data_IF_680811755440
#
_entry.id   IF_680811755440
#
_cell.length_a   1.000
_cell.length_b   1.000
_cell.length_c   1.000
_cell.angle_alpha   90.00
_cell.angle_beta   90.00
_cell.angle_gamma   90.00
#
_symmetry.space_group_name_H-M   'P 1'
#
loop_
_entity.id
_entity.type
_entity.pdbx_description
1 polymer ?
#
# COMPACT_ATOMS: atom_id res chain seq x y z
N UNK A 1 1.44 -7.92 -53.09
CA UNK A 1 2.41 -7.06 -52.54
C UNK A 1 1.17 -6.77 -51.25
N UNK A 2 0.28 -6.02 -51.44
CA UNK A 2 -0.73 -5.45 -50.48
C UNK A 2 -1.61 -6.81 -49.20
N UNK A 3 -1.76 -8.25 -49.81
CA UNK A 3 -2.31 -9.05 -49.00
C UNK A 3 -1.03 -9.86 -48.04
N UNK A 4 0.04 -9.70 -48.98
CA UNK A 4 1.54 -9.82 -47.88
C UNK A 4 1.39 -9.26 -46.82
N UNK A 5 1.25 -8.02 -46.66
CA UNK A 5 1.80 -6.87 -45.92
C UNK A 5 0.66 -6.82 -44.96
N UNK A 6 -0.68 -7.18 -45.22
CA UNK A 6 -1.67 -6.96 -44.50
C UNK A 6 -1.50 -8.19 -43.23
N UNK A 7 -1.73 -9.77 -44.10
CA UNK A 7 -0.97 -10.61 -43.21
C UNK A 7 -0.12 -10.96 -42.35
N UNK A 8 0.97 -10.21 -42.78
CA UNK A 8 2.40 -10.01 -41.87
C UNK A 8 2.15 -8.96 -40.77
N UNK A 9 1.32 -7.61 -40.94
CA UNK A 9 1.49 -6.70 -40.42
C UNK A 9 0.33 -7.33 -39.05
N UNK A 10 -0.81 -8.10 -39.80
CA UNK A 10 -1.76 -8.72 -38.96
C UNK A 10 -1.18 -9.40 -37.57
N UNK A 11 -0.09 -10.59 -38.07
CA UNK A 11 0.22 -11.65 -37.21
C UNK A 11 1.40 -11.33 -36.25
N UNK A 12 2.15 -9.81 -36.65
CA UNK A 12 3.06 -8.70 -36.07
C UNK A 12 2.11 -8.51 -34.68
N UNK A 13 0.78 -7.76 -35.10
CA UNK A 13 0.12 -7.08 -34.18
C UNK A 13 -0.07 -7.93 -32.48
N UNK A 14 -0.37 -9.77 -33.46
CA UNK A 14 -1.03 -10.46 -32.55
C UNK A 14 0.08 -10.73 -31.80
N UNK A 15 0.96 -11.39 -32.18
CA UNK A 15 2.33 -11.53 -31.69
C UNK A 15 2.84 -10.47 -30.63
N UNK A 16 2.78 -9.13 -31.09
CA UNK A 16 3.47 -7.96 -30.50
C UNK A 16 2.32 -7.95 -28.78
N UNK A 17 0.99 -8.37 -28.82
CA UNK A 17 0.41 -8.37 -27.45
C UNK A 17 0.26 -9.17 -26.74
N UNK A 18 1.41 -10.57 -27.09
CA UNK A 18 1.94 -11.47 -25.92
C UNK A 18 3.19 -11.52 -25.44
N UNK A 19 4.03 -10.03 -25.51
CA UNK A 19 5.21 -9.88 -25.02
C UNK A 19 6.64 -10.81 -25.35
N UNK A 20 6.35 -11.46 -25.76
CA UNK A 20 7.32 -12.77 -25.98
C UNK A 20 8.89 -12.47 -26.59
N UNK A 21 8.57 -11.32 -27.74
CA UNK A 21 9.85 -11.48 -28.99
C UNK A 21 10.87 -10.34 -28.57
N UNK A 22 10.72 -9.71 -27.52
CA UNK A 22 11.91 -8.35 -26.90
C UNK A 22 13.08 -9.61 -27.10
N UNK A 23 13.17 -10.61 -26.87
CA UNK A 23 14.14 -11.51 -27.00
C UNK A 23 14.58 -12.18 -28.43
N UNK A 24 13.81 -12.31 -29.19
CA UNK A 24 13.68 -13.23 -30.79
C UNK A 24 14.15 -12.97 -31.56
N UNK A 25 15.17 -12.98 -32.15
CA UNK A 25 15.83 -12.83 -33.50
C UNK A 25 15.31 -13.32 -34.30
N UNK A 26 14.26 -12.21 -35.52
CA UNK A 26 13.53 -12.16 -36.59
C UNK A 26 14.21 -12.61 -37.80
N UNK A 27 14.38 -13.81 -37.78
CA UNK A 27 15.05 -14.48 -39.06
C UNK A 27 14.75 -14.77 -40.15
N UNK A 28 14.59 -14.64 -41.64
CA UNK A 28 14.42 -14.35 -42.92
C UNK A 28 13.73 -16.23 -43.06
N UNK A 29 13.82 -17.12 -42.42
CA UNK A 29 13.23 -18.02 -42.48
C UNK A 29 12.04 -18.39 -41.62
N UNK A 30 11.86 -17.72 -40.86
CA UNK A 30 10.47 -17.50 -40.19
C UNK A 30 9.46 -16.89 -41.31
N UNK A 31 10.06 -16.14 -41.68
CA UNK A 31 8.76 -15.43 -42.48
C UNK A 31 8.13 -16.32 -43.93
N UNK A 32 9.75 -16.75 -44.22
CA UNK A 32 9.29 -17.78 -45.74
C UNK A 32 8.67 -19.13 -44.90
N UNK A 33 9.15 -19.63 -43.75
CA UNK A 33 8.30 -20.61 -43.44
C UNK A 33 6.69 -20.47 -43.35
N UNK A 34 6.44 -18.89 -42.49
CA UNK A 34 4.78 -18.64 -42.15
C UNK A 34 4.43 -18.28 -43.48
N UNK A 35 5.22 -17.96 -44.66
CA UNK A 35 4.19 -17.48 -46.23
C UNK A 35 3.85 -18.85 -46.60
N UNK A 36 4.65 -19.74 -46.77
CA UNK A 36 4.48 -21.36 -47.13
C UNK A 36 3.19 -22.25 -46.84
N UNK A 37 3.76 -21.84 -44.78
CA UNK A 37 2.28 -22.76 -44.54
C UNK A 37 1.40 -22.32 -44.81
N UNK A 38 0.36 -20.91 -45.07
CA UNK A 38 -0.02 -20.13 -45.89
C UNK A 38 -0.49 -20.32 -47.29
N UNK A 39 0.19 -20.75 -47.82
CA UNK A 39 0.29 -20.74 -49.39
C UNK A 39 0.17 -19.61 -50.01
N UNK A 40 1.25 -18.83 -49.40
CA UNK A 40 1.45 -17.55 -50.13
C UNK A 40 2.55 -17.43 -51.12
N UNK A 41 2.45 -16.77 -52.39
CA UNK A 41 3.42 -16.73 -53.10
C UNK A 41 4.28 -15.45 -53.23
N UNK A 42 5.61 -15.46 -53.11
CA UNK A 42 6.00 -14.27 -53.01
C UNK A 42 7.50 -14.31 -53.58
N UNK A 43 8.05 -13.39 -53.79
CA UNK A 43 8.80 -13.05 -54.51
C UNK A 43 10.28 -12.68 -53.80
N UNK A 44 11.39 -12.58 -53.66
CA UNK A 44 12.25 -12.46 -53.39
C UNK A 44 12.72 -11.12 -53.04
N UNK A 45 12.04 -9.58 -53.77
CA UNK A 45 12.15 -8.89 -53.28
C UNK A 45 11.28 -8.55 -52.66
N UNK A 46 10.09 -8.73 -52.85
CA UNK A 46 9.28 -8.82 -51.85
C UNK A 46 9.36 -9.21 -50.56
N UNK A 47 10.36 -10.15 -50.00
CA UNK A 47 10.72 -10.99 -48.93
C UNK A 47 11.90 -9.97 -48.20
N UNK A 48 12.72 -9.06 -49.28
CA UNK A 48 13.86 -8.25 -48.92
C UNK A 48 13.00 -6.45 -48.16
N UNK A 49 11.97 -6.61 -48.74
CA UNK A 49 11.03 -5.07 -49.01
C UNK A 49 11.20 -5.88 -47.56
N UNK A 50 10.07 -6.43 -46.54
CA UNK A 50 9.45 -6.94 -45.42
C UNK A 50 10.73 -7.00 -44.80
N UNK A 51 11.67 -7.10 -44.70
CA UNK A 51 12.79 -7.50 -43.79
C UNK A 51 13.75 -6.02 -43.40
N UNK A 52 12.95 -5.33 -44.61
CA UNK A 52 13.93 -3.48 -44.49
C UNK A 52 13.06 -2.83 -43.29
N UNK A 53 11.34 -2.94 -44.07
CA UNK A 53 10.75 -2.63 -42.82
C UNK A 53 10.58 -3.15 -41.51
N UNK A 54 10.79 -4.18 -41.18
CA UNK A 54 10.99 -4.64 -40.20
C UNK A 54 12.44 -4.36 -39.36
N UNK A 55 13.27 -4.10 -40.11
CA UNK A 55 14.31 -3.16 -39.43
C UNK A 55 14.44 -2.19 -38.98
N UNK A 56 13.66 -1.62 -39.60
CA UNK A 56 13.48 0.13 -39.31
C UNK A 56 12.61 0.35 -38.31
N UNK A 57 11.14 -0.64 -38.15
CA UNK A 57 10.76 -0.91 -36.91
C UNK A 57 11.21 -1.21 -36.09
N UNK A 58 12.33 -2.49 -35.61
CA UNK A 58 12.79 -2.44 -35.26
C UNK A 58 13.73 -1.31 -34.21
N UNK A 59 14.42 -0.56 -34.87
CA UNK A 59 15.22 0.31 -34.58
C UNK A 59 14.36 1.51 -34.11
N UNK A 60 12.95 1.83 -34.37
CA UNK A 60 12.23 2.62 -34.00
C UNK A 60 12.05 2.41 -32.60
N UNK A 61 11.70 0.64 -32.59
CA UNK A 61 11.45 0.39 -31.04
C UNK A 61 12.68 0.12 -29.76
N UNK A 62 13.97 -0.16 -30.51
CA UNK A 62 14.66 0.03 -29.70
C UNK A 62 15.06 1.43 -29.11
N UNK A 63 14.75 2.72 -30.14
CA UNK A 63 14.70 3.92 -29.78
C UNK A 63 13.55 4.61 -28.59
N UNK A 64 12.52 3.64 -28.53
CA UNK A 64 10.99 4.12 -27.42
C UNK A 64 11.91 3.06 -26.72
N UNK A 65 12.41 1.67 -26.22
CA UNK A 65 13.34 1.34 -25.33
C UNK A 65 14.13 2.33 -25.09
N UNK A 66 14.84 2.34 -25.58
CA UNK A 66 15.64 3.59 -24.61
C UNK A 66 15.42 4.86 -24.08
N UNK A 67 14.21 5.32 -24.51
CA UNK A 67 13.29 6.95 -23.83
C UNK A 67 12.36 6.04 -23.13
N UNK A 68 12.09 4.91 -22.98
CA UNK A 68 11.08 3.94 -21.51
C UNK A 68 12.20 3.75 -20.40
N UNK A 69 13.46 3.52 -20.49
CA UNK A 69 14.16 3.59 -19.79
C UNK A 69 14.58 4.76 -18.62
N UNK A 70 13.58 6.20 -19.15
CA UNK A 70 13.57 7.44 -18.50
C UNK A 70 12.44 7.61 -18.13
N UNK A 71 11.60 6.69 -17.96
CA UNK A 71 10.08 6.71 -17.45
C UNK A 71 10.00 5.85 -17.36
N UNK A 72 10.03 5.46 -15.60
CA UNK A 72 9.13 4.82 -14.62
C UNK A 72 7.82 5.56 -14.48
N UNK A 73 7.16 5.11 -15.42
CA UNK A 73 5.58 5.54 -15.47
C UNK A 73 5.44 4.64 -13.71
N UNK A 74 5.50 5.44 -12.41
CA UNK A 74 5.12 5.14 -11.16
C UNK A 74 3.41 5.06 -11.52
N UNK A 75 2.94 3.90 -11.28
CA UNK A 75 1.47 3.34 -11.29
C UNK A 75 0.81 3.38 -10.28
N UNK A 76 1.22 5.07 -9.35
CA UNK A 76 1.23 5.11 -7.73
C UNK A 76 0.20 5.52 -7.61
N UNK A 77 -0.73 6.23 -7.94
CA UNK A 77 -2.13 6.84 -8.48
C UNK A 77 -3.16 6.10 -8.00
N UNK A 78 -3.72 6.32 -6.92
CA UNK A 78 -4.76 5.54 -6.58
C UNK A 78 -6.18 5.81 -7.56
N UNK A 79 -6.92 4.86 -8.55
CA UNK A 79 -7.92 4.81 -9.16
C UNK A 79 -9.25 5.38 -8.38
N UNK A 80 -10.13 6.58 -9.03
CA UNK A 80 -11.42 6.96 -8.25
C UNK A 80 -11.86 5.27 -8.00
N UNK A 81 -11.75 4.45 -9.08
CA UNK A 81 -12.70 3.38 -8.58
C UNK A 81 -12.17 2.88 -7.88
N UNK A 82 -10.91 2.24 -7.09
CA UNK A 82 -10.34 1.79 -5.87
C UNK A 82 -10.87 3.06 -4.51
N UNK A 83 -10.18 4.15 -4.76
CA UNK A 83 -10.53 5.31 -3.52
C UNK A 83 -12.16 5.46 -3.50
N UNK A 84 -13.59 5.15 -4.34
CA UNK A 84 -14.51 4.82 -4.23
C UNK A 84 -14.69 3.61 -3.37
N UNK A 85 -14.67 2.38 -3.66
CA UNK A 85 -14.93 1.26 -2.69
C UNK A 85 -14.13 1.24 -1.41
N UNK A 86 -12.89 2.23 -1.52
CA UNK A 86 -12.08 2.39 0.30
C UNK A 86 -13.18 3.37 1.30
N UNK A 87 -13.73 4.03 0.67
CA UNK A 87 -14.23 5.23 0.83
C UNK A 87 -16.13 4.55 1.68
N UNK A 88 -16.33 3.52 0.47
CA UNK A 88 -17.92 2.50 0.75
C UNK A 88 -17.36 1.66 1.99
N UNK A 89 -16.42 0.95 2.01
CA UNK A 89 -16.18 0.56 3.11
C UNK A 89 -16.42 0.75 4.59
N UNK A 90 -15.54 2.40 4.54
CA UNK A 90 -15.82 3.03 5.55
C UNK A 90 -16.96 3.93 6.05
N UNK A 91 -17.87 4.16 5.25
CA UNK A 91 -19.40 5.09 5.00
C UNK A 91 -20.23 4.45 5.18
N UNK A 92 -20.47 2.95 4.38
CA UNK A 92 -21.41 2.18 3.95
C UNK A 92 -21.69 2.61 2.60
N UNK A 93 -22.70 1.67 2.21
CA UNK A 93 -23.00 1.14 0.55
C UNK A 93 -24.57 2.33 0.85
N UNK A 94 -24.27 3.14 0.09
CA UNK A 94 -25.81 4.62 0.08
C UNK A 94 -25.27 5.93 -0.87
N UNK A 95 -26.08 6.88 -0.73
CA UNK A 95 -26.21 7.93 -1.69
C UNK A 95 -24.74 8.52 -1.56
N UNK A 96 -24.17 9.60 -2.36
CA UNK A 96 -22.83 10.12 -2.25
C UNK A 96 -23.06 11.33 -1.21
N UNK A 97 -22.38 11.07 -0.29
CA UNK A 97 -22.44 12.33 1.04
C UNK A 97 -21.31 13.24 0.71
N UNK A 98 -21.62 14.41 1.09
CA UNK A 98 -19.97 14.98 1.19
C UNK A 98 -18.94 15.10 1.67
N UNK A 99 -19.08 13.67 3.10
CA UNK A 99 -18.16 13.11 3.36
C UNK A 99 -17.47 12.19 2.28
N UNK A 100 -18.49 11.35 2.29
CA UNK A 100 -17.64 10.06 1.13
C UNK A 100 -17.08 10.55 -0.59
N UNK A 101 -17.50 11.88 -0.55
CA UNK A 101 -16.80 12.55 -2.16
C UNK A 101 -15.53 13.40 -1.16
N UNK A 102 -15.72 13.90 0.07
CA UNK A 102 -13.73 14.06 0.76
C UNK A 102 -13.16 12.98 0.57
N UNK A 103 -13.57 11.93 0.70
CA UNK A 103 -13.08 10.75 1.32
C UNK A 103 -11.76 10.53 0.05
N UNK A 104 -12.69 10.19 -1.28
CA UNK A 104 -12.31 9.73 -2.41
C UNK A 104 -11.41 10.53 -2.64
N UNK A 105 -11.54 11.79 -2.96
CA UNK A 105 -10.51 12.68 -3.42
C UNK A 105 -9.36 12.75 -2.19
N UNK A 106 -9.85 12.69 -1.07
CA UNK A 106 -8.35 12.45 -0.60
C UNK A 106 -7.69 10.89 -0.11
N UNK A 107 -7.85 10.34 -0.62
CA UNK A 107 -7.64 9.11 -0.66
C UNK A 107 -6.56 9.16 -2.11
N UNK A 108 -7.20 9.86 -3.42
CA UNK A 108 -6.84 10.17 -4.82
C UNK A 108 -5.36 11.34 -4.73
N UNK A 109 -5.95 11.88 -3.35
CA UNK A 109 -4.37 12.95 -3.50
C UNK A 109 -3.40 12.72 -1.96
N UNK A 110 -2.20 12.22 -2.30
CA UNK A 110 -0.74 11.87 -1.22
C UNK A 110 -1.05 13.03 -0.38
N UNK A 111 -1.06 14.17 -0.93
CA UNK A 111 -0.63 15.78 0.18
C UNK A 111 -2.06 15.10 1.20
N UNK A 112 -3.52 14.55 1.09
CA UNK A 112 -4.48 14.93 2.29
C UNK A 112 -4.36 13.32 2.82
N UNK A 113 -3.43 12.49 2.66
CA UNK A 113 -3.17 11.13 3.65
C UNK A 113 -3.02 11.27 5.15
N UNK A 114 -2.36 12.46 5.24
CA UNK A 114 -2.34 12.54 6.64
C UNK A 114 -3.70 12.47 7.32
N UNK A 115 -3.85 13.60 6.88
CA UNK A 115 -5.98 13.89 7.12
C UNK A 115 -6.75 13.20 7.32
N UNK A 116 -6.66 12.29 6.38
CA UNK A 116 -7.39 11.44 6.25
C UNK A 116 -7.15 10.11 7.57
N UNK A 117 -6.09 10.05 7.82
CA UNK A 117 -5.66 9.29 9.41
C UNK A 117 -5.92 9.95 10.86
N UNK A 118 -6.61 11.44 10.70
CA UNK A 118 -7.16 11.86 11.62
C UNK A 118 -8.50 11.99 11.97
N UNK A 119 -9.16 11.87 10.41
CA UNK A 119 -10.44 11.64 10.53
C UNK A 119 -11.31 10.18 10.37
N UNK A 120 -10.15 9.27 10.63
CA UNK A 120 -10.54 8.01 10.09
C UNK A 120 -10.07 7.21 11.19
N UNK A 121 -9.52 7.81 12.37
CA UNK A 121 -8.68 7.81 13.85
C UNK A 121 -9.71 6.65 14.59
N UNK A 122 -11.25 7.54 14.92
CA UNK A 122 -11.85 7.32 15.82
C UNK A 122 -12.98 5.87 14.79
N UNK A 123 -13.20 6.28 14.16
CA UNK A 123 -13.90 4.85 13.18
C UNK A 123 -12.39 3.81 13.52
N UNK A 124 -11.56 3.89 12.96
CA UNK A 124 -10.55 2.66 13.08
C UNK A 124 -9.97 2.04 14.68
N UNK A 125 -10.50 2.76 15.57
CA UNK A 125 -10.66 2.49 17.16
C UNK A 125 -11.91 1.49 16.94
N UNK A 126 -12.86 1.75 17.00
CA UNK A 126 -13.93 1.07 16.70
C UNK A 126 -14.02 -0.80 16.15
N UNK A 127 -13.41 -0.24 14.94
CA UNK A 127 -13.16 -1.85 14.14
C UNK A 127 -11.96 -2.36 14.61
N UNK A 128 -10.75 -2.05 15.48
CA UNK A 128 -9.48 -2.78 16.28
C UNK A 128 -10.55 -3.09 17.25
N UNK A 129 -11.37 -2.62 18.27
CA UNK A 129 -11.77 -3.34 19.40
C UNK A 129 -12.77 -4.42 19.09
N UNK A 130 -13.42 -4.35 17.86
CA UNK A 130 -14.13 -5.72 17.68
C UNK A 130 -13.14 -6.42 17.23
N UNK A 131 -12.36 -6.41 16.53
CA UNK A 131 -11.47 -7.53 16.12
C UNK A 131 -10.37 -7.92 17.34
N UNK A 132 -10.15 -7.39 18.21
CA UNK A 132 -9.27 -7.76 19.50
C UNK A 132 -10.36 -8.37 20.18
N UNK A 133 -11.79 -7.84 20.28
CA UNK A 133 -12.42 -8.78 21.00
C UNK A 133 -12.94 -10.06 20.51
N UNK A 134 -13.18 -10.11 19.23
CA UNK A 134 -12.92 -11.72 18.36
C UNK A 134 -11.72 -12.38 18.63
N UNK A 135 -10.70 -12.16 18.87
CA UNK A 135 -9.37 -12.68 18.81
C UNK A 135 -8.86 -13.13 20.01
N UNK A 136 -9.53 -12.21 21.07
CA UNK A 136 -9.34 -12.60 22.56
C UNK A 136 -10.23 -13.80 22.96
N UNK A 137 -11.18 -13.20 22.63
CA UNK A 137 -12.99 -13.64 23.34
C UNK A 137 -13.21 -12.89 24.60
N UNK A 138 -12.66 -11.36 25.02
CA UNK A 138 -12.54 -11.04 25.80
C UNK A 138 -13.45 -9.31 25.89
N UNK A 139 -14.18 -9.03 26.57
CA UNK A 139 -14.74 -8.04 25.98
C UNK A 139 -14.20 -6.94 26.60
N UNK A 140 -14.17 -5.81 25.19
CA UNK A 140 -13.32 -4.39 25.19
C UNK A 140 -13.96 -3.61 25.07
N UNK A 141 -13.82 -2.54 26.17
CA UNK A 141 -14.20 -1.31 26.46
C UNK A 141 -13.33 -0.17 26.10
N UNK A 142 -14.02 0.85 25.16
CA UNK A 142 -13.69 2.03 24.83
C UNK A 142 -13.65 3.39 25.78
N UNK A 143 -12.38 4.12 26.12
CA UNK A 143 -12.36 4.97 27.29
C UNK A 143 -11.71 6.14 26.43
N UNK A 144 -12.42 7.08 27.15
CA UNK A 144 -12.36 8.40 26.42
C UNK A 144 -11.28 9.43 27.91
N UNK A 145 -10.98 10.24 27.64
CA UNK A 145 -9.99 11.14 28.44
C UNK A 145 -8.91 10.47 29.26
N UNK A 146 -8.09 9.44 28.92
CA UNK A 146 -7.31 8.54 29.46
C UNK A 146 -6.17 9.05 28.14
N UNK A 147 -5.24 8.34 28.61
CA UNK A 147 -3.57 8.09 27.97
C UNK A 147 -4.06 6.96 26.98
N UNK A 148 -4.77 5.84 26.99
CA UNK A 148 -5.29 4.82 26.26
C UNK A 148 -6.61 4.78 25.70
N UNK A 149 -6.89 4.56 24.51
CA UNK A 149 -7.96 4.33 24.14
C UNK A 149 -9.20 3.19 23.94
N UNK A 150 -8.55 2.08 24.88
CA UNK A 150 -9.18 0.97 25.15
C UNK A 150 -8.89 0.35 26.38
N UNK A 151 -9.62 -0.69 26.83
CA UNK A 151 -9.53 -1.52 27.91
C UNK A 151 -10.41 -2.64 27.89
N UNK A 152 -9.33 -3.78 28.54
CA UNK A 152 -10.11 -5.37 28.22
C UNK A 152 -10.61 -5.58 29.52
N UNK A 153 -11.63 -6.49 29.82
CA UNK A 153 -11.98 -6.88 30.90
C UNK A 153 -10.94 -7.09 32.28
N UNK A 154 -10.12 -7.84 31.84
CA UNK A 154 -8.76 -8.31 32.66
C UNK A 154 -8.13 -7.16 32.99
N UNK A 155 -7.91 -5.49 32.51
CA UNK A 155 -7.72 -4.11 32.91
C UNK A 155 -6.08 -3.72 31.92
N UNK A 156 -6.30 -5.42 31.04
CA UNK A 156 -5.21 -4.55 29.96
C UNK A 156 -5.49 -3.21 29.24
N UNK A 157 -4.91 -2.29 29.43
CA UNK A 157 -4.83 -1.06 28.56
C UNK A 157 -4.06 -0.82 27.47
N UNK A 158 -5.04 -0.37 25.90
CA UNK A 158 -4.63 -0.23 25.20
C UNK A 158 -4.74 1.35 24.16
N UNK A 159 -3.65 1.55 23.84
CA UNK A 159 -3.31 2.53 22.56
C UNK A 159 -3.58 2.36 21.59
N UNK A 160 -4.96 3.11 20.85
CA UNK A 160 -4.88 2.72 19.31
C UNK A 160 -4.02 3.72 17.75
N UNK A 161 -3.78 3.30 17.07
CA UNK A 161 -3.20 4.34 16.01
C UNK A 161 -3.55 3.90 14.73
N UNK A 162 -4.29 4.70 13.79
CA UNK A 162 -4.10 4.71 12.27
C UNK A 162 -2.90 4.88 11.90
N UNK A 163 -2.05 3.71 11.61
CA UNK A 163 -1.17 4.22 10.51
C UNK A 163 -0.42 3.96 9.40
N UNK A 164 -0.41 4.40 8.37
CA UNK A 164 0.07 3.76 6.66
C UNK A 164 1.73 3.49 6.92
N UNK A 165 2.51 4.55 6.74
CA UNK A 165 3.64 4.57 6.53
C UNK A 165 5.00 4.74 7.85
N UNK A 166 5.03 5.50 8.48
CA UNK A 166 5.57 5.96 9.62
C UNK A 166 4.81 5.52 10.72
N UNK A 167 5.61 5.07 11.97
CA UNK A 167 4.76 4.73 12.73
C UNK A 167 5.00 5.79 14.02
N UNK A 168 4.67 7.02 14.25
CA UNK A 168 4.74 8.16 15.04
C UNK A 168 3.83 8.14 16.13
N UNK A 169 4.35 8.00 17.06
CA UNK A 169 3.39 7.67 18.61
C UNK A 169 3.68 8.45 19.65
N UNK A 170 3.89 9.70 18.92
CA UNK A 170 3.59 10.96 19.78
C UNK A 170 2.67 12.03 20.81
N UNK A 171 2.25 11.85 21.77
CA UNK A 171 1.15 12.49 21.91
C UNK A 171 0.91 13.84 21.85
N UNK A 172 -0.19 14.68 21.58
CA UNK A 172 -0.54 15.90 20.40
C UNK A 172 -1.04 16.44 22.25
N UNK A 173 -0.13 16.46 23.20
CA UNK A 173 -0.19 17.61 24.96
C UNK A 173 0.13 18.32 24.57
N UNK A 174 -0.45 19.44 24.74
CA UNK A 174 1.25 20.84 24.54
C UNK A 174 1.60 21.16 25.52
N UNK A 175 2.99 21.35 25.34
CA UNK A 175 3.93 21.51 26.36
C UNK A 175 3.95 22.40 27.47
N UNK A 176 4.05 22.03 28.50
CA UNK A 176 3.92 22.54 29.71
C UNK A 176 5.01 22.33 30.68
N UNK A 177 5.42 23.22 31.39
CA UNK A 177 6.24 22.49 32.49
C UNK A 177 6.54 21.36 32.91
N UNK A 178 5.15 20.93 32.92
CA UNK A 178 4.93 19.28 33.79
C UNK A 178 5.62 18.57 33.00
N UNK A 179 6.12 18.70 31.53
CA UNK A 179 6.47 18.34 30.81
C UNK A 179 7.48 18.38 29.66
N UNK A 180 8.20 18.95 30.22
CA UNK A 180 9.46 19.71 30.08
C UNK A 180 10.45 18.61 29.35
N UNK A 181 10.83 17.41 30.28
CA UNK A 181 11.62 16.75 30.70
C UNK A 181 11.46 15.40 29.04
N UNK A 182 10.44 15.42 28.89
CA UNK A 182 9.61 14.11 28.00
C UNK A 182 9.69 14.83 26.59
N UNK A 183 10.23 16.36 26.84
CA UNK A 183 10.28 16.48 24.86
C UNK A 183 11.39 17.38 24.62
N UNK A 184 11.57 16.39 23.30
CA UNK A 184 13.04 16.46 22.82
C UNK A 184 12.54 17.60 21.09
N UNK A 185 10.91 17.27 20.87
CA UNK A 185 11.04 17.94 19.13
C UNK A 185 9.90 18.33 19.33
N UNK A 186 9.37 19.47 20.40
CA UNK A 186 8.01 20.26 20.80
C UNK A 186 6.89 18.99 20.85
N UNK A 187 7.11 17.66 20.64
CA UNK A 187 5.83 16.71 21.12
C UNK A 187 6.30 16.02 22.39
N UNK A 188 5.13 15.60 23.60
CA UNK A 188 5.09 14.87 24.38
C UNK A 188 5.51 13.12 24.08
N UNK A 189 6.55 12.65 24.75
CA UNK A 189 6.28 11.28 24.98
C UNK A 189 5.53 10.57 25.86
N UNK A 190 4.71 9.15 25.37
CA UNK A 190 4.43 8.55 26.33
C UNK A 190 4.86 8.23 27.36
N UNK A 191 4.29 8.03 29.04
CA UNK A 191 5.01 7.64 29.66
C UNK A 191 4.76 5.99 29.65
N UNK A 192 6.17 5.09 30.52
CA UNK A 192 5.78 3.79 30.23
C UNK A 192 4.98 2.80 31.10
N UNK A 193 4.35 3.92 31.62
CA UNK A 193 2.71 3.37 32.23
C UNK A 193 1.21 3.83 32.04
N UNK A 194 1.75 4.40 31.06
CA UNK A 194 0.08 4.85 30.64
C UNK A 194 -0.25 3.81 29.97
N UNK A 195 -0.34 2.84 29.20
CA UNK A 195 -0.85 2.18 28.80
C UNK A 195 -0.11 0.64 29.01
N UNK A 196 -0.50 -0.25 28.48
CA UNK A 196 0.20 -2.13 28.16
C UNK A 196 0.52 -2.46 27.04
N UNK A 197 -0.55 -2.07 25.96
CA UNK A 197 -0.18 -2.27 24.49
C UNK A 197 -0.08 -1.20 23.60
N UNK A 198 0.87 -1.26 22.55
CA UNK A 198 0.26 -0.32 21.53
C UNK A 198 -0.24 -1.35 20.26
N UNK A 199 -1.81 -0.90 19.40
CA UNK A 199 -2.16 -1.18 17.84
C UNK A 199 -2.07 -0.55 17.39
N UNK A 200 -1.46 -0.56 16.07
CA UNK A 200 -1.52 -0.21 15.09
C UNK A 200 -2.82 -0.80 14.17
N UNK A 201 -3.43 -0.18 13.47
CA UNK A 201 -4.26 -0.17 12.73
C UNK A 201 -3.47 0.69 10.99
N UNK A 202 -3.04 -0.63 10.31
CA UNK A 202 -2.76 -0.16 9.23
C UNK A 202 -3.44 -0.14 8.19
N UNK A 203 -4.45 1.00 7.09
CA UNK A 203 -5.29 0.61 6.48
C UNK A 203 -4.26 -0.21 5.02
N UNK A 204 -5.18 -0.91 4.42
CA UNK A 204 -4.77 -1.14 2.86
C UNK A 204 -3.90 0.04 2.01
N UNK A 205 -3.41 -0.35 0.71
CA UNK A 205 -2.75 0.59 -0.10
C UNK A 205 -3.81 1.69 -0.05
N UNK A 206 -5.17 1.64 -0.50
CA UNK A 206 -5.47 2.59 -0.97
C UNK A 206 -6.83 3.11 0.12
N UNK A 207 -6.29 2.97 1.22
CA UNK A 207 -7.06 3.35 2.81
C UNK A 207 -7.99 2.80 3.20
N UNK A 208 -8.48 1.99 2.50
CA UNK A 208 -9.59 0.49 2.88
C UNK A 208 -9.56 -0.16 3.87
N UNK A 209 -10.88 -0.87 4.42
CA UNK A 209 -10.32 -1.63 5.63
C UNK A 209 -9.98 -2.94 4.66
N UNK A 210 -10.19 -3.39 3.74
CA UNK A 210 -9.85 -4.81 3.12
C UNK A 210 -8.30 -4.76 2.63
N UNK A 211 -7.54 -5.72 2.82
CA UNK A 211 -6.39 -5.50 2.98
C UNK A 211 -5.39 -4.64 4.24
N UNK A 212 -6.28 -4.14 4.93
CA UNK A 212 -6.03 -3.64 6.47
C UNK A 212 -4.82 -4.55 7.26
N UNK A 213 -4.32 -4.25 8.02
CA UNK A 213 -3.65 -4.71 9.17
C UNK A 213 -3.84 -4.57 10.23
N UNK A 214 -3.52 -5.41 11.32
CA UNK A 214 -3.46 -5.32 12.62
C UNK A 214 -2.65 -5.43 13.28
N UNK A 215 -1.92 -4.33 14.28
CA UNK A 215 -0.17 -4.90 14.58
C UNK A 215 0.36 -4.75 16.39
N UNK A 216 -0.46 -5.48 16.94
CA UNK A 216 0.44 -5.27 18.63
C UNK A 216 1.68 -5.49 18.57
N UNK A 217 2.14 -4.52 19.74
CA UNK A 217 3.17 -3.91 20.24
C UNK A 217 3.38 -4.07 22.00
N UNK A 218 4.33 -4.59 22.79
CA UNK A 218 3.91 -4.48 24.14
C UNK A 218 4.87 -3.73 24.40
N UNK A 219 4.41 -2.71 25.35
CA UNK A 219 5.06 -1.33 25.82
C UNK A 219 7.04 -1.76 26.38
N UNK A 220 6.99 -2.75 26.87
CA UNK A 220 8.13 -3.14 26.58
C UNK A 220 9.31 -2.68 25.59
N UNK A 221 8.66 -3.24 24.45
CA UNK A 221 9.37 -2.68 23.25
C UNK A 221 10.05 -1.86 22.60
N UNK A 222 8.88 -0.92 23.44
CA UNK A 222 9.06 0.70 23.17
C UNK A 222 9.47 1.74 24.28
N UNK A 223 9.99 1.24 25.01
CA UNK A 223 10.51 1.61 26.40
C UNK A 223 11.99 2.86 25.73
N UNK A 224 11.91 3.73 25.61
CA UNK A 224 13.14 4.55 25.25
C UNK A 224 14.44 4.39 26.49
N UNK A 225 15.53 3.78 25.47
CA UNK A 225 16.49 3.10 26.38
C UNK A 225 17.42 4.02 27.15
N UNK A 226 17.44 5.74 26.86
CA UNK A 226 17.94 6.85 27.12
C UNK A 226 17.00 7.29 28.37
N UNK A 227 15.95 7.03 28.58
CA UNK A 227 15.08 7.63 29.51
C UNK A 227 13.82 6.39 29.67
N UNK A 228 14.16 5.26 30.54
CA UNK A 228 13.57 4.31 30.56
C UNK A 228 12.05 4.55 31.25
N UNK A 229 11.70 5.51 31.76
CA UNK A 229 10.48 5.99 32.11
C UNK A 229 8.91 6.52 30.93
N UNK A 230 9.79 6.96 30.07
CA UNK A 230 9.18 7.21 28.51
C UNK A 230 9.20 6.60 27.45
N UNK A 231 8.32 6.11 26.75
CA UNK A 231 8.27 5.60 25.78
C UNK A 231 8.95 6.34 24.35
N UNK A 232 9.11 5.98 23.17
CA UNK A 232 10.19 6.24 22.27
C UNK A 232 8.80 7.12 21.23
N UNK A 233 9.16 8.61 20.93
CA UNK A 233 7.96 8.93 19.83
C UNK A 233 7.66 8.42 18.29
N UNK A 234 8.69 7.77 17.92
CA UNK A 234 8.48 7.31 17.04
C UNK A 234 9.29 5.73 16.96
N UNK A 235 8.38 4.64 15.89
CA UNK A 235 8.83 3.30 16.39
C UNK A 235 9.90 3.50 14.73
N UNK A 236 11.36 3.00 15.57
CA UNK A 236 12.68 2.72 14.72
C UNK A 236 11.86 1.12 13.63
N UNK A 237 12.69 1.44 12.41
CA UNK A 237 12.77 0.05 11.65
C UNK A 237 12.63 -0.82 12.33
N UNK A 238 14.12 -1.14 13.06
CA UNK A 238 14.04 -2.20 13.90
C UNK A 238 12.40 -2.85 14.44
N UNK A 239 11.72 -2.37 15.53
CA UNK A 239 10.67 -2.79 16.25
C UNK A 239 9.51 -2.87 15.13
N UNK A 240 9.68 -1.90 14.08
CA UNK A 240 8.80 -2.44 13.36
C UNK A 240 8.68 -3.35 12.02
N UNK A 241 10.09 -3.54 11.94
CA UNK A 241 10.16 -5.20 11.31
C UNK A 241 9.88 -6.47 11.82
N UNK A 242 9.95 -6.08 13.61
CA UNK A 242 10.11 -7.54 14.56
C UNK A 242 8.82 -7.53 14.52
N UNK A 243 7.63 -6.32 14.85
CA UNK A 243 6.00 -6.69 15.21
C UNK A 243 5.32 -6.41 13.91
N UNK A 244 5.74 -6.18 12.46
CA UNK A 244 4.65 -5.72 11.35
C UNK A 244 4.58 -7.40 10.73
N UNK A 245 4.18 -8.41 11.56
CA UNK A 245 3.59 -9.71 11.06
C UNK A 245 2.51 -10.20 11.77
N UNK A 246 1.76 -11.16 11.54
CA UNK A 246 1.00 -11.68 11.65
C UNK A 246 1.65 -12.87 12.99
N UNK A 247 2.40 -13.06 12.96
CA UNK A 247 2.95 -14.37 14.13
C UNK A 247 3.34 -13.44 15.30
N UNK A 248 4.51 -12.03 15.55
CA UNK A 248 4.22 -11.34 17.15
C UNK A 248 3.35 -10.87 17.00
N UNK A 249 1.97 -10.68 16.17
CA UNK A 249 0.62 -10.15 16.99
C UNK A 249 -0.17 -11.45 17.44
N UNK A 250 0.13 -12.29 16.85
CA UNK A 250 -0.74 -13.65 17.78
C UNK A 250 -0.22 -13.98 19.04
N UNK A 251 1.45 -14.13 18.47
CA UNK A 251 1.80 -14.24 20.50
C UNK A 251 1.48 -13.68 21.35
N UNK A 252 1.47 -11.93 21.02
CA UNK A 252 1.10 -10.98 21.99
C UNK A 252 -0.05 -10.91 22.36
N UNK A 253 -0.91 -11.56 21.22
CA UNK A 253 -2.52 -11.30 22.00
C UNK A 253 -2.80 -12.78 23.11
N UNK A 254 -1.82 -13.85 22.44
CA UNK A 254 -1.95 -14.73 23.49
C UNK A 254 -1.62 -14.54 24.85
N UNK A 255 -0.47 -13.55 25.01
CA UNK A 255 -0.34 -13.30 26.21
C UNK A 255 -1.24 -12.37 26.92
N UNK A 256 -2.40 -11.36 25.99
CA UNK A 256 -3.43 -10.69 26.72
C UNK A 256 -4.47 -11.44 27.36
N UNK A 257 -4.18 -12.88 27.28
CA UNK A 257 -5.21 -13.68 28.05
C UNK A 257 -5.00 -13.80 29.46
#
# INVERSE_FOLDING_TARGET
>A
MTLLKTVLFSWMESIFITKKIAKTEFKYRNVISLLKSNNIRYTKEEIDDVVKEFKIYKEGLKSIEGNMKMVKITTDTISFVEAKKSAEEWLGEGSDSLMKTWLVNAIMDKKQHRDIGKVLANVSEIYVNRWLSERTGKEVKSVVGESYDSILDNKVRIQIKFRMDAWHFETTRRNSKKNEETNSTGHVAYKSDEFDFLVIFKPGQTFGITGSTIRCIPISALINPKKPNQLVTNINSKIKKMYDNEEKTNEILSSMN
#
